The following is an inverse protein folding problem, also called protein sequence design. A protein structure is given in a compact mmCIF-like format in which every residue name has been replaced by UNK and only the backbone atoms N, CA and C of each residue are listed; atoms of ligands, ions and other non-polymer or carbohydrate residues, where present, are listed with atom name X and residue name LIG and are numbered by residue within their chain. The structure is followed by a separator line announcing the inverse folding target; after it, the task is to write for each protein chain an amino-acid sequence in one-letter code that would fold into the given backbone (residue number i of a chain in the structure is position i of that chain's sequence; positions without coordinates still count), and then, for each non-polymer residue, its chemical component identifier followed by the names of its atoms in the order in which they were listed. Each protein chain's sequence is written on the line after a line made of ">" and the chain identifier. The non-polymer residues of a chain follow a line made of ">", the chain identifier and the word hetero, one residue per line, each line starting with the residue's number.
data_IF_305918035456
#
_entry.id   IF_305918035456
#
_cell.length_a   1.000
_cell.length_b   1.000
_cell.length_c   1.000
_cell.angle_alpha   90.00
_cell.angle_beta   90.00
_cell.angle_gamma   90.00
#
_symmetry.space_group_name_H-M   'P 1'
#
loop_
_entity.id
_entity.type
_entity.pdbx_description
1 polymer ?
#
# COMPACT_ATOMS: atom_id res chain seq x y z
N UNK A 1 -16.13 -34.41 29.55
CA UNK A 1 -15.37 -33.74 28.64
C UNK A 1 -15.16 -32.33 29.01
N UNK A 2 -14.48 -31.50 29.69
CA UNK A 2 -14.22 -30.54 30.21
C UNK A 2 -14.59 -29.62 29.09
N UNK A 3 -15.41 -28.58 29.11
CA UNK A 3 -15.80 -27.30 28.26
C UNK A 3 -14.62 -26.39 27.79
N UNK A 4 -14.30 -26.52 29.49
CA UNK A 4 -12.37 -25.65 28.92
C UNK A 4 -11.46 -25.99 27.89
N UNK A 5 -11.64 -27.57 28.04
CA UNK A 5 -10.83 -27.98 27.00
C UNK A 5 -11.19 -27.52 25.59
N UNK A 6 -12.59 -27.91 25.25
CA UNK A 6 -12.76 -27.64 23.88
C UNK A 6 -12.51 -25.81 23.58
N UNK A 7 -13.28 -25.27 24.63
CA UNK A 7 -12.74 -24.07 24.22
C UNK A 7 -11.07 -23.81 23.26
N UNK A 8 -9.82 -24.46 24.65
CA UNK A 8 -8.77 -23.52 24.37
C UNK A 8 -8.37 -24.77 23.16
N UNK A 9 -8.67 -25.60 22.44
CA UNK A 9 -8.79 -26.16 21.23
C UNK A 9 -9.26 -25.35 20.27
N UNK A 10 -10.38 -24.89 20.07
CA UNK A 10 -10.83 -24.37 19.19
C UNK A 10 -10.03 -22.88 19.15
N UNK A 11 -9.53 -22.31 20.18
CA UNK A 11 -9.09 -21.08 20.29
C UNK A 11 -7.20 -21.38 19.64
N UNK A 12 -6.75 -22.73 20.18
CA UNK A 12 -5.68 -22.91 19.49
C UNK A 12 -5.61 -23.07 18.07
N UNK A 13 -6.61 -24.04 17.81
CA UNK A 13 -7.28 -23.90 16.24
C UNK A 13 -7.12 -22.68 15.01
N UNK A 14 -7.85 -22.01 16.18
CA UNK A 14 -8.21 -20.48 15.42
C UNK A 14 -6.78 -19.83 15.03
N UNK A 15 -5.83 -19.56 16.50
CA UNK A 15 -4.61 -19.20 16.84
C UNK A 15 -3.59 -20.07 15.49
N UNK A 16 -3.85 -21.21 14.82
CA UNK A 16 -2.90 -21.76 14.02
C UNK A 16 -3.59 -21.75 12.68
N UNK A 17 -4.87 -21.33 12.33
CA UNK A 17 -5.26 -21.00 11.15
C UNK A 17 -5.42 -19.40 11.03
N UNK A 18 -4.84 -18.75 12.04
CA UNK A 18 -4.28 -17.34 12.26
C UNK A 18 -2.75 -16.91 11.42
N UNK A 19 -1.81 -18.22 11.73
CA UNK A 19 -0.36 -18.46 11.18
C UNK A 19 -0.23 -18.72 10.03
N UNK A 20 -1.48 -18.94 8.99
CA UNK A 20 -1.74 -19.40 8.16
C UNK A 20 -2.03 -18.58 7.10
N UNK A 21 -2.61 -17.27 7.29
CA UNK A 21 -3.03 -15.85 6.47
C UNK A 21 -2.40 -15.28 5.84
N UNK A 22 -2.48 -14.80 4.31
CA UNK A 22 -1.46 -13.88 3.84
C UNK A 22 -2.34 -12.83 4.73
N UNK A 23 -1.20 -11.42 5.15
CA UNK A 23 -0.99 -9.96 5.21
C UNK A 23 -1.71 -9.95 3.99
N UNK A 24 -2.33 -8.77 3.51
CA UNK A 24 -3.33 -8.13 2.69
C UNK A 24 -2.79 -6.55 2.87
N UNK A 25 -2.55 -6.35 2.09
CA UNK A 25 -2.55 -4.97 2.24
C UNK A 25 -2.97 -4.06 0.58
N UNK A 26 -4.04 -3.14 0.42
CA UNK A 26 -4.21 -2.45 -0.53
C UNK A 26 -3.93 -0.99 -0.85
N UNK A 27 -3.61 -0.78 -1.76
CA UNK A 27 -2.84 0.73 -2.20
C UNK A 27 -4.00 1.34 -3.22
N UNK A 28 -4.13 2.43 -2.54
CA UNK A 28 -5.29 2.99 -3.22
C UNK A 28 -5.02 4.71 -3.48
N UNK A 29 -5.97 5.28 -4.24
CA UNK A 29 -5.71 6.51 -4.11
C UNK A 29 -6.86 6.99 -4.54
N UNK A 30 -7.71 8.69 -4.00
CA UNK A 30 -8.67 8.66 -5.21
C UNK A 30 -8.66 9.75 -6.55
N UNK A 31 -7.09 9.91 -6.26
CA UNK A 31 -6.54 10.69 -8.13
C UNK A 31 -5.87 9.33 -8.44
N UNK A 32 -5.81 9.49 -10.20
CA UNK A 32 -4.38 9.12 -10.94
C UNK A 32 -3.73 9.54 -10.67
N UNK A 33 -2.19 8.85 -10.95
CA UNK A 33 -0.78 9.82 -10.95
C UNK A 33 -0.46 10.23 -10.09
N UNK A 34 -0.88 9.68 -8.70
CA UNK A 34 -0.70 9.98 -7.44
C UNK A 34 0.74 9.43 -6.90
N UNK A 35 1.06 7.86 -7.51
CA UNK A 35 2.28 7.20 -7.15
C UNK A 35 2.01 5.84 -6.54
N UNK A 36 0.86 5.46 -6.35
CA UNK A 36 0.27 4.28 -6.26
C UNK A 36 1.22 2.81 -6.16
N UNK A 37 1.05 2.64 -8.08
CA UNK A 37 1.90 1.45 -8.10
C UNK A 37 3.67 1.45 -8.11
N UNK A 38 4.01 3.13 -7.55
CA UNK A 38 5.65 3.66 -7.49
C UNK A 38 5.19 2.95 -6.08
N UNK A 39 4.73 3.19 -5.29
CA UNK A 39 4.33 2.46 -3.63
C UNK A 39 4.31 1.20 -3.59
N UNK A 40 3.25 0.55 -4.40
CA UNK A 40 3.17 -0.85 -4.02
C UNK A 40 4.66 -1.52 -4.58
N UNK A 41 5.00 -1.55 -5.80
CA UNK A 41 6.07 -2.53 -6.38
C UNK A 41 7.88 -1.92 -5.13
N UNK A 42 7.84 -0.70 -4.77
CA UNK A 42 8.69 -0.52 -3.97
C UNK A 42 8.75 -0.55 -2.53
N UNK A 43 7.49 -0.84 -1.94
CA UNK A 43 7.07 -1.59 -0.59
C UNK A 43 7.30 -2.96 -0.72
N UNK A 44 6.92 -3.69 -1.56
CA UNK A 44 7.33 -4.98 -1.93
C UNK A 44 8.87 -5.38 -1.96
N UNK A 45 9.64 -4.80 -3.11
CA UNK A 45 11.23 -4.84 -2.66
C UNK A 45 11.22 -4.73 -1.19
N UNK A 46 11.09 -3.90 -0.29
CA UNK A 46 11.37 -3.76 0.92
C UNK A 46 11.29 -4.70 1.98
N UNK A 47 9.40 -5.00 1.55
CA UNK A 47 9.52 -6.43 2.29
C UNK A 47 10.21 -7.05 1.77
N UNK A 48 10.21 -7.50 0.77
CA UNK A 48 11.31 -8.31 0.40
C UNK A 48 12.75 -8.68 1.11
N UNK A 49 13.62 -7.73 1.07
CA UNK A 49 14.64 -7.22 1.95
C UNK A 49 14.08 -8.08 2.92
N UNK A 50 13.30 -7.32 3.54
CA UNK A 50 13.13 -7.49 5.20
C UNK A 50 12.58 -9.41 5.21
N UNK A 51 13.10 -9.99 4.20
CA UNK A 51 12.85 -11.34 4.24
C UNK A 51 11.44 -11.82 4.13
N UNK A 52 10.42 -11.20 3.87
CA UNK A 52 9.04 -11.56 3.43
C UNK A 52 8.79 -11.98 1.85
N UNK A 53 7.48 -13.44 1.89
CA UNK A 53 7.62 -13.56 0.67
C UNK A 53 6.85 -12.36 0.39
N UNK A 54 6.04 -12.21 -1.28
CA UNK A 54 5.39 -11.34 -1.35
C UNK A 54 5.20 -11.33 -2.64
N UNK A 55 3.53 -11.46 -3.07
CA UNK A 55 3.01 -11.32 -4.24
C UNK A 55 2.06 -10.11 -4.56
N UNK A 56 2.05 -9.36 -5.49
CA UNK A 56 2.19 -7.94 -5.84
C UNK A 56 0.82 -8.62 -6.72
N UNK A 57 -0.89 -8.27 -6.57
CA UNK A 57 -1.73 -8.22 -7.41
C UNK A 57 -1.94 -6.61 -8.25
N UNK A 58 -1.83 -7.03 -9.54
CA UNK A 58 -1.85 -5.04 -10.00
C UNK A 58 -3.49 -5.42 -10.57
N UNK A 59 -4.00 -4.70 -9.80
CA UNK A 59 -5.56 -4.69 -9.85
C UNK A 59 -6.42 -3.11 -10.66
N UNK A 60 -5.17 -2.71 -11.43
CA UNK A 60 -5.47 -1.46 -12.70
C UNK A 60 -5.96 -2.29 -13.65
N UNK A 61 -6.68 -2.60 -14.11
CA UNK A 61 -7.75 -3.47 -15.50
C UNK A 61 -7.03 -2.73 -16.58
N UNK A 62 -6.72 -1.46 -16.35
CA UNK A 62 -6.59 -0.73 -17.79
C UNK A 62 -5.07 -0.34 -18.10
N UNK A 63 -4.10 -0.56 -17.38
CA UNK A 63 -2.35 0.00 -17.13
C UNK A 63 -1.83 -1.21 -16.56
N UNK A 64 -1.21 -1.72 -16.93
CA UNK A 64 -0.15 -3.06 -16.92
C UNK A 64 0.88 -2.38 -15.71
N UNK A 65 0.71 -1.53 -15.03
CA UNK A 65 2.16 -0.88 -14.37
C UNK A 65 3.02 -1.74 -14.02
N UNK A 66 2.36 -2.87 -12.63
CA UNK A 66 3.48 -3.76 -12.70
C UNK A 66 4.11 -4.62 -13.47
N UNK A 67 4.03 -5.00 -14.99
CA UNK A 67 4.81 -5.68 -15.50
C UNK A 67 5.20 -4.38 -16.25
N UNK A 68 5.51 -3.62 -16.07
CA UNK A 68 6.22 -2.77 -16.74
C UNK A 68 7.22 -2.09 -15.86
N UNK A 69 6.76 -1.49 -14.71
CA UNK A 69 7.84 -1.37 -13.72
C UNK A 69 9.03 -2.90 -13.25
N UNK A 70 8.63 -3.98 -13.86
CA UNK A 70 9.19 -4.97 -13.21
C UNK A 70 10.06 -5.97 -14.64
N UNK A 71 9.91 -4.96 -15.45
CA UNK A 71 10.36 -5.24 -16.89
C UNK A 71 9.76 -6.91 -17.56
N UNK A 72 8.83 -6.92 -17.08
CA UNK A 72 8.45 -8.92 -17.18
C UNK A 72 6.98 -8.99 -17.82
N UNK A 73 6.96 -9.74 -18.79
CA UNK A 73 5.81 -10.06 -19.81
C UNK A 73 4.87 -11.45 -18.83
N UNK A 74 3.97 -11.40 -18.31
CA UNK A 74 3.14 -12.42 -17.94
C UNK A 74 2.64 -13.29 -18.69
N UNK A 75 2.68 -14.79 -18.63
CA UNK A 75 2.14 -15.81 -19.57
C UNK A 75 0.81 -15.86 -18.97
N UNK A 76 0.10 -15.57 -18.07
CA UNK A 76 -0.79 -15.82 -18.01
C UNK A 76 -1.32 -14.58 -16.96
N UNK A 77 -2.46 -14.66 -16.77
CA UNK A 77 -3.57 -13.40 -16.05
C UNK A 77 -4.86 -14.46 -15.50
N UNK A 78 -4.91 -13.39 -14.57
CA UNK A 78 -6.35 -13.83 -13.68
C UNK A 78 -7.62 -14.30 -13.89
N UNK A 79 -7.59 -13.80 -15.48
CA UNK A 79 -8.44 -14.19 -16.71
C UNK A 79 -8.61 -15.89 -16.59
N UNK A 80 -7.27 -16.08 -17.27
CA UNK A 80 -6.74 -17.98 -17.50
C UNK A 80 -7.35 -18.55 -16.50
N UNK A 81 -6.91 -17.81 -15.12
CA UNK A 81 -7.52 -18.62 -13.37
C UNK A 81 -8.62 -19.21 -13.75
N UNK A 82 -9.57 -18.06 -13.53
CA UNK A 82 -11.15 -17.82 -13.68
C UNK A 82 -11.70 -18.41 -15.02
N UNK A 83 -11.83 -18.31 -16.11
CA UNK A 83 -11.88 -19.35 -17.21
C UNK A 83 -11.58 -20.06 -17.62
N UNK A 84 -10.27 -20.57 -17.69
CA UNK A 84 -9.56 -21.55 -18.44
C UNK A 84 -8.69 -22.54 -17.28
N UNK A 85 -9.43 -22.53 -16.36
CA UNK A 85 -9.20 -23.52 -15.04
C UNK A 85 -7.26 -23.83 -15.14
N UNK A 86 -6.45 -22.66 -15.06
CA UNK A 86 -5.04 -22.37 -14.87
C UNK A 86 -5.51 -22.37 -12.81
N UNK A 87 -4.06 -23.12 -12.70
CA UNK A 87 -3.82 -23.10 -11.61
C UNK A 87 -3.31 -21.97 -10.73
N UNK A 88 -3.82 -21.38 -9.67
CA UNK A 88 -2.97 -20.14 -8.94
C UNK A 88 -1.65 -19.81 -9.08
N UNK A 89 -0.55 -20.96 -9.05
CA UNK A 89 1.13 -21.02 -9.26
C UNK A 89 1.33 -20.45 -10.47
N UNK A 90 0.54 -20.84 -11.68
CA UNK A 90 0.93 -20.65 -12.96
C UNK A 90 0.21 -19.15 -13.50
N UNK A 91 -0.20 -18.35 -12.66
CA UNK A 91 -0.88 -16.63 -13.14
C UNK A 91 0.30 -16.47 -12.10
N UNK A 92 0.95 -16.89 -11.59
CA UNK A 92 2.31 -16.22 -11.11
C UNK A 92 3.13 -15.85 -12.01
N UNK A 93 3.01 -14.65 -12.16
CA UNK A 93 4.60 -14.30 -12.80
C UNK A 93 5.77 -13.84 -11.76
N UNK A 94 7.06 -14.49 -11.86
CA UNK A 94 8.36 -13.70 -11.29
C UNK A 94 8.89 -12.81 -11.87
N UNK A 95 8.85 -11.95 -10.64
CA UNK A 95 9.44 -10.82 -10.65
C UNK A 95 11.18 -10.84 -10.69
N UNK A 96 11.59 -9.22 -10.28
CA UNK A 96 12.73 -9.06 -9.31
C UNK A 96 12.83 -9.67 -7.72
N UNK A 97 14.09 -10.27 -7.25
CA UNK A 97 13.98 -10.68 -6.36
C UNK A 97 12.74 -11.68 -5.45
N UNK A 98 12.71 -12.69 -6.69
CA UNK A 98 11.77 -13.40 -6.39
C UNK A 98 10.22 -12.88 -6.22
N UNK A 99 10.09 -11.48 -6.30
CA UNK A 99 8.50 -10.81 -6.23
C UNK A 99 7.61 -11.21 -6.80
N UNK A 100 7.03 -12.45 -6.67
CA UNK A 100 5.93 -13.05 -7.56
C UNK A 100 4.85 -11.64 -8.20
N UNK A 101 4.19 -11.49 -9.04
CA UNK A 101 3.20 -11.10 -9.40
C UNK A 101 1.93 -11.72 -10.40
N UNK A 102 0.63 -11.29 -10.28
CA UNK A 102 -0.40 -11.47 -10.69
C UNK A 102 -0.62 -10.36 -11.93
N UNK A 103 -1.23 -10.37 -12.88
CA UNK A 103 -1.74 -9.50 -13.85
C UNK A 103 -3.07 -9.46 -13.98
N UNK A 104 -3.47 -8.39 -13.92
CA UNK A 104 -5.25 -7.92 -14.01
C UNK A 104 -5.76 -9.11 -14.60
N UNK A 105 -7.21 -8.58 -14.20
CA UNK A 105 -8.45 -9.53 -14.35
C UNK A 105 -9.42 -9.62 -13.83
N UNK A 106 -10.58 -9.27 -14.06
CA UNK A 106 -11.71 -9.30 -13.52
C UNK A 106 -12.13 -9.95 -12.17
N UNK A 107 -11.80 -9.77 -11.09
CA UNK A 107 -12.97 -10.28 -9.63
C UNK A 107 -11.91 -10.86 -8.35
N UNK A 108 -12.37 -10.49 -7.08
CA UNK A 108 -11.89 -10.65 -5.60
C UNK A 108 -11.64 -12.21 -5.61
N UNK A 109 -12.58 -12.96 -6.37
CA UNK A 109 -13.31 -14.37 -6.39
C UNK A 109 -12.03 -15.18 -6.63
N UNK A 110 -10.73 -15.02 -7.12
CA UNK A 110 -9.42 -16.01 -6.91
C UNK A 110 -8.74 -15.50 -5.48
N UNK A 111 -8.72 -14.31 -4.80
CA UNK A 111 -7.58 -13.94 -3.58
C UNK A 111 -8.02 -15.28 -2.60
N UNK A 112 -8.96 -15.95 -2.65
CA UNK A 112 -9.25 -16.60 -1.02
C UNK A 112 -8.34 -17.88 -1.53
N UNK A 113 -8.06 -18.58 -2.71
CA UNK A 113 -6.60 -19.57 -3.09
C UNK A 113 -5.47 -19.16 -2.74
N UNK A 114 -5.18 -17.72 -2.73
CA UNK A 114 -3.83 -17.18 -2.61
C UNK A 114 -3.26 -18.16 -1.22
N UNK A 115 -4.27 -17.55 0.01
CA UNK A 115 -3.99 -17.93 1.19
C UNK A 115 -3.16 -19.27 1.50
N UNK A 116 -3.93 -20.33 0.21
CA UNK A 116 -3.29 -21.68 0.80
C UNK A 116 -2.07 -22.15 0.19
N UNK A 117 -1.62 -20.84 -0.59
CA UNK A 117 0.08 -21.17 -1.14
C UNK A 117 1.03 -20.50 -0.41
N UNK A 118 0.98 -20.16 0.49
CA UNK A 118 2.06 -20.09 1.42
C UNK A 118 2.58 -18.39 1.30
N UNK A 119 2.17 -17.77 0.48
CA UNK A 119 1.89 -15.96 0.59
C UNK A 119 1.52 -15.48 1.58
N UNK A 120 2.86 -15.01 2.04
CA UNK A 120 3.15 -14.23 3.46
C UNK A 120 2.28 -12.90 3.32
N UNK A 121 2.77 -12.44 2.35
CA UNK A 121 2.35 -10.89 2.24
C UNK A 121 1.71 -10.64 0.28
N UNK A 122 0.75 -10.17 1.02
CA UNK A 122 -0.15 -9.56 -0.92
C UNK A 122 -0.29 -7.84 -0.76
N UNK A 123 0.27 -7.61 -1.59
CA UNK A 123 0.35 -6.10 -2.26
C UNK A 123 -1.11 -5.95 -3.12
N UNK A 124 -1.81 -5.46 -3.06
CA UNK A 124 -3.05 -4.93 -4.02
C UNK A 124 -2.73 -3.79 -4.72
N UNK A 125 -2.28 -3.51 -5.90
CA UNK A 125 -2.43 -1.85 -6.66
C UNK A 125 -3.70 -1.80 -7.06
N UNK A 126 -3.94 -1.16 -6.77
CA UNK A 126 -6.02 -0.10 -7.11
C UNK A 126 -5.97 0.62 -8.47
N UNK A 127 -7.02 0.20 -9.06
CA UNK A 127 -7.17 1.57 -9.83
C UNK A 127 -7.38 2.79 -8.86
N UNK A 128 -7.32 4.11 -9.85
CA UNK A 128 -7.46 5.39 -8.91
C UNK A 128 -9.17 5.52 -9.17
N UNK A 129 -9.77 6.25 -8.05
CA UNK A 129 -10.98 6.94 -7.69
C UNK A 129 -12.15 6.57 -7.00
N UNK A 130 -13.49 6.06 -7.15
CA UNK A 130 -14.05 5.56 -6.71
C UNK A 130 -15.02 4.62 -7.04
N UNK A 131 -14.51 3.93 -7.99
CA UNK A 131 -15.19 2.48 -8.37
C UNK A 131 -15.71 1.84 -7.62
N UNK A 132 -16.74 1.19 -8.22
CA UNK A 132 -17.18 -0.22 -7.25
C UNK A 132 -16.06 -1.20 -6.81
N UNK A 133 -15.39 -1.64 -8.03
CA UNK A 133 -14.63 -2.64 -7.75
C UNK A 133 -12.93 -2.24 -6.98
N UNK A 134 -13.06 -0.67 -6.94
CA UNK A 134 -11.85 0.05 -5.92
C UNK A 134 -12.18 -0.15 -5.12
N UNK A 135 -13.80 0.21 -4.41
CA UNK A 135 -13.76 0.08 -2.67
C UNK A 135 -14.19 -1.45 -2.42
N UNK A 136 -14.44 -2.34 -3.70
CA UNK A 136 -15.00 -3.32 -3.45
C UNK A 136 -13.33 -4.09 -2.59
N UNK A 137 -11.92 -4.23 -3.17
CA UNK A 137 -10.77 -4.26 -2.94
C UNK A 137 -10.42 -3.56 -1.42
N UNK A 138 -10.82 -2.36 -1.21
CA UNK A 138 -10.65 -1.56 -0.03
C UNK A 138 -11.49 -2.41 1.11
N UNK A 139 -12.38 -2.84 1.02
CA UNK A 139 -13.69 -3.35 1.82
C UNK A 139 -13.30 -4.60 2.27
N UNK A 140 -12.76 -4.97 1.13
CA UNK A 140 -11.88 -6.71 1.87
C UNK A 140 -10.46 -6.82 2.20
N UNK A 141 -9.77 -5.34 2.63
CA UNK A 141 -8.29 -5.82 2.47
C UNK A 141 -8.60 -5.41 4.21
N UNK A 142 -8.30 -5.42 5.04
CA UNK A 142 -7.13 -5.53 6.92
C UNK A 142 -6.73 -3.95 6.56
N UNK A 143 -5.82 -3.53 5.68
CA UNK A 143 -4.66 -3.09 5.30
C UNK A 143 -4.76 -2.53 4.41
N UNK A 144 -5.17 -0.55 4.60
CA UNK A 144 -5.31 -0.20 3.17
C UNK A 144 -4.21 1.50 3.25
N UNK A 145 -3.53 1.09 1.96
CA UNK A 145 -1.97 2.61 2.09
C UNK A 145 -2.85 3.66 1.06
N UNK A 146 -3.66 4.71 1.80
CA UNK A 146 -4.42 5.98 0.90
C UNK A 146 -3.19 6.82 0.50
N UNK A 147 -2.72 6.57 -1.18
CA UNK A 147 -1.96 7.63 -1.57
C UNK A 147 -2.06 9.23 -1.72
N UNK A 148 -1.90 9.93 -1.16
CA UNK A 148 -2.22 11.69 -1.14
C UNK A 148 -1.36 12.57 -1.76
N UNK A 149 -1.02 13.69 -2.34
CA UNK A 149 -0.29 14.58 -2.58
C UNK A 149 -0.68 16.03 -2.02
N UNK A 150 0.41 16.91 -1.84
CA UNK A 150 -0.41 18.29 -1.24
C UNK A 150 -1.08 18.80 -2.27
N UNK A 151 -1.23 18.38 -3.61
CA UNK A 151 -2.00 18.77 -4.20
C UNK A 151 -3.37 19.03 -3.67
N UNK A 152 -4.36 20.07 -3.67
CA UNK A 152 -6.09 20.16 -3.35
C UNK A 152 -6.62 19.31 -3.55
N UNK A 153 -6.77 19.28 -4.84
CA UNK A 153 -7.08 18.18 -5.60
C UNK A 153 -7.58 16.55 -5.47
N UNK A 154 -5.83 16.08 -4.95
CA UNK A 154 -5.55 14.57 -4.01
C UNK A 154 -6.09 14.90 -3.34
N UNK A 155 -6.25 15.77 -2.21
CA UNK A 155 -6.88 15.65 -1.01
C UNK A 155 -8.55 15.65 -0.66
N UNK A 156 -9.06 16.14 -1.87
CA UNK A 156 -10.55 16.42 -2.51
C UNK A 156 -10.71 14.86 -3.02
N UNK A 157 -10.12 14.35 -3.82
CA UNK A 157 -10.46 13.35 -4.50
C UNK A 157 -10.14 11.93 -3.09
N UNK A 158 -8.95 12.05 -2.37
CA UNK A 158 -8.64 11.39 -1.28
C UNK A 158 -10.12 11.42 -0.49
N UNK A 159 -10.74 12.61 0.16
CA UNK A 159 -11.65 12.50 0.77
C UNK A 159 -12.92 11.86 0.15
N UNK A 160 -13.39 11.96 -0.83
CA UNK A 160 -14.06 12.01 -1.55
C UNK A 160 -14.14 9.79 -1.83
N UNK A 161 -13.32 9.37 -2.05
CA UNK A 161 -12.98 7.93 -1.80
C UNK A 161 -12.97 7.31 -0.23
N UNK A 162 -13.01 7.85 0.50
CA UNK A 162 -13.54 7.82 2.22
C UNK A 162 -14.40 7.96 2.31
N UNK A 163 -15.37 9.03 1.62
CA UNK A 163 -16.77 9.38 1.68
C UNK A 163 -17.42 8.30 1.20
N UNK A 164 -17.14 7.78 0.17
CA UNK A 164 -17.79 6.85 -0.74
C UNK A 164 -17.51 5.53 0.28
N UNK A 165 -16.35 5.26 0.66
CA UNK A 165 -15.86 3.85 1.40
C UNK A 165 -17.46 3.84 2.74
N UNK A 166 -17.03 5.40 3.36
CA UNK A 166 -17.49 5.29 4.96
C UNK A 166 -19.26 5.09 4.65
N UNK A 167 -19.89 5.22 3.58
CA UNK A 167 -21.28 5.73 2.82
C UNK A 167 -21.69 3.92 2.35
N UNK A 168 -20.89 3.28 2.31
CA UNK A 168 -21.24 1.99 1.64
C UNK A 168 -21.59 1.08 2.78
N UNK A 169 -22.95 0.44 3.03
CA UNK A 169 -23.30 -0.56 3.89
C UNK A 169 -22.48 -1.67 4.15
N UNK A 170 -21.95 -2.29 3.62
CA UNK A 170 -20.98 -3.06 3.73
C UNK A 170 -19.71 -2.77 4.04
N UNK A 171 -19.38 -1.54 4.45
CA UNK A 171 -17.89 -1.23 5.00
C UNK A 171 -18.05 -1.40 6.42
N UNK A 172 -17.45 -1.93 6.94
CA UNK A 172 -16.81 -2.39 8.85
C UNK A 172 -15.60 -1.68 8.97
N UNK A 173 -15.85 -0.21 9.33
CA UNK A 173 -15.11 0.73 9.60
C UNK A 173 -14.00 0.09 10.72
N UNK A 174 -14.27 -1.18 11.89
CA UNK A 174 -13.56 -1.42 12.40
C UNK A 174 -12.80 -2.59 11.91
N UNK A 175 -13.30 -3.14 11.13
CA UNK A 175 -12.74 -4.23 9.62
C UNK A 175 -11.32 -3.97 9.13
N UNK A 176 -11.00 -2.53 8.79
CA UNK A 176 -10.10 -2.15 7.69
C UNK A 176 -9.63 -0.46 8.22
N UNK A 177 -7.92 -0.83 8.76
CA UNK A 177 -7.13 -0.21 9.10
C UNK A 177 -6.67 0.95 7.96
N UNK A 178 -7.01 2.25 7.59
CA UNK A 178 -6.32 3.00 6.63
C UNK A 178 -5.37 3.79 7.12
N UNK A 179 -4.08 3.47 6.67
CA UNK A 179 -3.18 4.32 6.55
C UNK A 179 -3.32 5.73 5.54
N UNK A 180 -2.80 6.37 5.92
CA UNK A 180 -2.33 7.76 4.91
C UNK A 180 -0.65 7.51 4.66
N UNK A 181 -0.35 7.55 3.25
CA UNK A 181 1.10 7.83 2.86
C UNK A 181 0.95 9.51 1.74
N UNK A 182 1.75 9.96 2.32
CA UNK A 182 2.10 11.71 1.61
C UNK A 182 2.93 11.44 0.78
N UNK A 183 2.58 11.38 -0.43
CA UNK A 183 3.79 11.75 -1.80
C UNK A 183 4.17 12.90 -2.23
N UNK A 184 5.07 12.94 -2.67
CA UNK A 184 5.68 14.11 -3.60
C UNK A 184 6.30 15.35 -2.60
N UNK A 185 5.93 15.28 -1.11
CA UNK A 185 6.41 15.91 -0.24
C UNK A 185 7.76 16.69 -0.37
N UNK A 186 7.80 18.38 -0.39
CA UNK A 186 9.15 18.97 -0.24
C UNK A 186 9.39 18.62 1.27
N UNK A 187 9.00 18.66 2.47
CA UNK A 187 9.07 18.58 3.54
C UNK A 187 8.50 17.91 4.68
N UNK A 188 8.72 17.56 5.66
CA UNK A 188 8.30 16.82 6.32
C UNK A 188 6.98 17.27 7.03
N UNK A 189 6.95 18.85 7.55
CA UNK A 189 5.95 19.58 7.52
C UNK A 189 4.82 19.28 6.69
N UNK A 190 4.91 19.29 5.84
CA UNK A 190 3.87 19.29 4.29
C UNK A 190 3.41 17.66 4.10
N UNK A 191 4.01 17.04 4.82
CA UNK A 191 3.87 15.40 4.50
C UNK A 191 2.32 15.29 5.48
N UNK A 192 3.15 16.04 6.42
CA UNK A 192 2.39 15.61 8.08
C UNK A 192 0.92 16.79 8.20
N UNK A 193 0.87 17.65 6.95
CA UNK A 193 -0.08 18.37 6.76
C UNK A 193 -1.10 17.84 5.85
N UNK A 194 -0.69 16.88 5.29
CA UNK A 194 -1.46 15.86 4.19
C UNK A 194 -2.42 15.36 5.30
N UNK A 195 -1.48 14.52 5.84
CA UNK A 195 -2.45 13.57 6.72
C UNK A 195 -3.25 14.55 7.83
N UNK A 196 -2.91 15.49 8.42
CA UNK A 196 -3.81 16.61 9.42
C UNK A 196 -5.10 16.76 8.85
N UNK A 197 -5.27 16.93 7.53
CA UNK A 197 -6.01 17.61 6.55
C UNK A 197 -6.72 16.83 6.30
N UNK A 198 -6.58 15.64 5.67
CA UNK A 198 -7.46 14.22 5.81
C UNK A 198 -8.16 13.95 6.87
N UNK A 199 -7.59 13.50 8.39
CA UNK A 199 -7.84 13.14 9.37
C UNK A 199 -8.64 14.24 9.97
N UNK A 200 -8.49 15.19 9.82
CA UNK A 200 -10.03 16.05 10.68
C UNK A 200 -10.58 16.43 9.66
N UNK A 201 -10.86 16.36 8.49
CA UNK A 201 -12.08 16.08 7.51
C UNK A 201 -13.13 14.74 7.98
N UNK A 202 -12.00 13.47 8.47
CA UNK A 202 -12.97 12.46 8.20
C UNK A 202 -13.37 12.17 9.95
N UNK A 203 -12.33 12.71 10.62
CA UNK A 203 -12.70 12.50 12.29
C UNK A 203 -14.37 13.16 12.55
N UNK A 204 -13.91 14.21 11.55
CA UNK A 204 -15.36 15.72 11.86
C UNK A 204 -16.50 14.85 11.39
N UNK A 205 -16.78 14.67 9.78
CA UNK A 205 -17.41 13.85 9.13
C UNK A 205 -17.95 12.82 8.98
N UNK A 206 -17.55 11.88 9.05
CA UNK A 206 -17.08 10.37 8.87
C UNK A 206 -17.20 9.88 10.05
N UNK A 207 -16.94 10.22 11.15
CA UNK A 207 -16.51 9.45 12.37
C UNK A 207 -15.27 8.24 12.28
N UNK A 208 -14.37 8.79 11.32
CA UNK A 208 -13.37 7.55 10.73
C UNK A 208 -11.93 8.13 12.13
N UNK A 209 -11.06 7.17 11.93
CA UNK A 209 -9.68 7.60 12.16
C UNK A 209 -8.67 6.89 10.94
N UNK A 210 -7.78 8.16 10.70
CA UNK A 210 -7.17 7.70 9.82
C UNK A 210 -5.56 6.96 10.44
N UNK A 211 -4.88 6.51 10.39
CA UNK A 211 -3.25 6.67 10.88
C UNK A 211 -2.41 6.96 9.74
N UNK A 212 -1.27 7.97 9.91
CA UNK A 212 -0.39 8.57 9.71
C UNK A 212 1.36 7.23 9.43
N UNK A 213 0.88 6.19 7.97
CA UNK A 213 2.43 5.56 7.97
C UNK A 213 3.59 6.04 7.53
N UNK A 214 3.79 7.85 7.07
CA UNK A 214 4.55 8.44 6.73
C UNK A 214 4.54 9.25 5.13
N UNK A 215 5.78 9.37 4.78
CA UNK A 215 5.79 9.89 3.55
C UNK A 215 7.25 9.70 2.62
N UNK A 216 6.83 10.06 1.32
CA UNK A 216 7.70 9.83 0.01
C UNK A 216 8.14 10.93 -0.35
N UNK A 217 9.49 11.35 -0.24
CA UNK A 217 10.24 12.96 -0.95
C UNK A 217 9.93 13.08 -2.27
N UNK A 218 9.37 14.24 -2.93
CA UNK A 218 10.10 14.51 -3.88
C UNK A 218 11.49 13.86 -4.47
N UNK A 219 11.67 13.28 -5.47
CA UNK A 219 12.95 12.85 -5.82
C UNK A 219 13.60 12.54 -7.19
N UNK A 220 14.09 12.92 -7.59
CA UNK A 220 14.45 13.03 -9.10
C UNK A 220 15.20 11.61 -9.72
N UNK A 221 15.63 11.02 -8.68
CA UNK A 221 15.80 9.02 -8.59
C UNK A 221 14.45 8.18 -9.02
N UNK A 222 13.65 8.75 -7.84
CA UNK A 222 12.40 8.02 -8.24
C UNK A 222 11.82 8.21 -9.56
N UNK A 223 12.14 9.72 -10.05
CA UNK A 223 11.47 9.69 -11.60
C UNK A 223 12.16 9.08 -12.54
N UNK A 224 13.55 9.29 -12.24
CA UNK A 224 14.41 8.44 -13.37
C UNK A 224 14.07 6.90 -13.24
N UNK A 225 13.66 6.17 -12.35
CA UNK A 225 13.75 4.80 -12.22
C UNK A 225 12.34 4.71 -12.80
N UNK A 226 11.48 4.74 -12.41
CA UNK A 226 10.07 5.38 -13.40
C UNK A 226 10.13 5.48 -14.88
N UNK A 227 11.08 6.55 -15.50
CA UNK A 227 11.83 6.38 -17.04
C UNK A 227 12.08 5.11 -17.49
N UNK A 228 13.26 4.59 -16.54
CA UNK A 228 13.99 3.46 -16.50
C UNK A 228 12.92 2.33 -16.47
N UNK A 229 11.92 1.96 -16.22
CA UNK A 229 11.24 0.78 -15.73
C UNK A 229 11.85 -0.32 -15.18
N UNK A 230 12.12 0.90 -13.92
CA UNK A 230 12.68 -0.25 -12.62
C UNK A 230 13.03 0.37 -11.38
N UNK A 231 12.72 -0.43 -10.30
CA UNK A 231 12.08 0.02 -8.89
C UNK A 231 13.19 1.18 -8.68
N UNK A 232 13.42 2.14 -7.79
CA UNK A 232 14.26 2.96 -7.28
C UNK A 232 14.69 2.09 -5.83
N UNK A 233 14.18 1.33 -5.56
CA UNK A 233 14.47 0.44 -4.33
C UNK A 233 15.85 -0.26 -4.53
N UNK A 234 15.77 -0.59 -5.71
CA UNK A 234 16.81 -1.72 -6.64
C UNK A 234 18.06 -0.92 -7.29
N UNK A 235 17.49 -0.18 -8.28
CA UNK A 235 18.20 1.20 -9.09
C UNK A 235 19.04 1.90 -8.43
N UNK A 236 18.53 2.75 -7.14
CA UNK A 236 19.23 3.72 -6.41
C UNK A 236 18.63 3.56 -5.02
N UNK A 237 18.91 2.37 -4.38
CA UNK A 237 18.83 1.77 -2.78
C UNK A 237 19.23 3.07 -2.21
N UNK A 238 20.37 3.95 -2.35
CA UNK A 238 20.53 5.12 -1.00
C UNK A 238 19.70 6.25 -1.59
N UNK A 239 19.17 6.40 -2.23
CA UNK A 239 18.36 7.74 -2.92
C UNK A 239 17.38 7.85 -1.82
N UNK A 240 16.46 9.40 -1.64
CA UNK A 240 15.81 9.62 -0.94
C UNK A 240 14.31 9.14 -0.56
N UNK A 241 14.27 8.53 -1.84
CA UNK A 241 12.63 8.10 -1.95
C UNK A 241 13.04 6.35 -1.56
N UNK A 242 13.74 5.84 -2.00
CA UNK A 242 14.19 4.09 -1.81
C UNK A 242 14.47 4.35 -0.26
N UNK A 243 14.74 5.40 0.49
CA UNK A 243 14.88 5.20 2.04
C UNK A 243 13.51 5.25 2.28
N UNK A 244 12.87 6.03 2.25
CA UNK A 244 11.59 6.32 2.36
C UNK A 244 10.74 4.87 2.30
N UNK A 245 10.43 4.67 0.82
CA UNK A 245 10.36 3.12 0.89
C UNK A 245 10.26 1.86 2.15
N UNK A 246 11.59 2.20 2.02
CA UNK A 246 12.17 1.20 3.60
C UNK A 246 11.43 1.35 4.62
N UNK A 247 11.84 2.96 5.35
CA UNK A 247 11.17 3.39 6.41
C UNK A 247 9.60 2.81 6.66
N UNK A 248 9.12 3.15 5.55
CA UNK A 248 7.28 2.68 5.60
C UNK A 248 7.05 1.07 5.43
N UNK A 249 7.64 0.49 4.80
CA UNK A 249 7.74 -0.95 4.93
C UNK A 249 8.29 -1.66 6.38
N UNK A 250 9.10 -0.46 7.06
CA UNK A 250 9.39 -1.34 8.77
C UNK A 250 8.47 -0.66 9.56
N UNK A 251 7.83 0.49 9.14
CA UNK A 251 6.62 1.14 9.95
C UNK A 251 5.44 0.21 9.79
N UNK A 252 5.28 -0.33 8.87
CA UNK A 252 4.03 -0.93 8.30
C UNK A 252 4.57 -2.59 8.89
N UNK A 253 5.69 -2.95 9.24
CA UNK A 253 5.71 -4.26 9.41
C UNK A 253 5.98 -4.33 11.57
N UNK A 254 5.99 -3.35 11.87
CA UNK A 254 6.31 -3.04 12.91
C UNK A 254 5.57 -2.71 14.34
N UNK A 255 4.56 -1.84 12.91
CA UNK A 255 3.64 -0.59 14.12
C UNK A 255 4.45 0.85 14.76
N UNK A 256 5.28 0.78 13.72
CA UNK A 256 6.28 2.11 14.24
C UNK A 256 6.17 3.53 13.39
N UNK A 257 6.21 4.75 13.81
CA UNK A 257 6.15 5.98 13.19
C UNK A 257 7.21 6.93 12.68
N UNK A 258 8.74 6.09 12.46
CA UNK A 258 9.57 6.12 11.69
C UNK A 258 9.38 7.23 10.56
N UNK A 259 10.82 8.93 10.67
CA UNK A 259 10.32 9.66 9.49
C UNK A 259 11.46 9.51 8.81
N UNK A 260 11.36 9.64 7.31
CA UNK A 260 12.76 9.93 6.72
C UNK A 260 13.01 11.64 7.04
N UNK A 261 14.21 11.64 7.53
CA UNK A 261 15.14 12.88 7.59
C UNK A 261 14.98 13.20 6.38
N UNK A 262 14.29 14.86 6.24
CA UNK A 262 14.82 15.73 5.16
C UNK A 262 15.50 16.92 5.66
N UNK A 263 16.43 16.98 4.60
CA UNK A 263 17.58 18.01 5.60
C UNK A 263 17.04 18.87 4.99
N UNK A 264 17.32 20.00 6.70
CA UNK A 264 16.65 21.48 6.51
C UNK A 264 17.14 22.35 5.59
N UNK A 265 16.25 23.02 4.97
CA UNK A 265 16.75 23.66 4.00
C UNK A 265 18.12 25.13 4.63
N UNK A 266 18.20 25.66 3.95
CA UNK A 266 19.48 26.84 4.67
C UNK A 266 18.83 28.02 5.31
N UNK A 267 17.24 28.11 4.93
CA UNK A 267 16.51 29.17 5.46
C UNK A 267 15.61 28.65 6.86
N UNK A 268 15.95 27.34 7.20
CA UNK A 268 15.40 26.55 7.71
C UNK A 268 16.66 26.72 9.55
N UNK A 269 17.61 26.42 9.33
CA UNK A 269 18.75 27.02 9.43
C UNK A 269 18.94 28.26 10.46
N UNK A 270 18.64 28.92 9.27
CA UNK A 270 18.65 30.22 10.08
C UNK A 270 17.74 30.68 10.82
N UNK A 271 16.58 30.47 10.70
CA UNK A 271 15.13 30.60 11.53
C UNK A 271 15.42 29.71 13.01
N UNK A 272 15.98 28.64 13.13
CA UNK A 272 16.24 28.16 14.32
C UNK A 272 17.32 28.62 14.91
N UNK A 273 18.47 29.43 14.24
CA UNK A 273 19.46 29.85 15.20
C UNK A 273 18.79 31.62 15.59
N UNK A 274 17.26 32.32 15.12
CA UNK A 274 16.85 33.56 15.82
C UNK A 274 16.29 32.91 16.60
N UNK A 275 15.40 32.06 16.68
CA UNK A 275 14.75 31.34 17.44
C UNK A 275 15.54 30.71 18.78
N UNK A 276 16.47 30.43 19.16
CA UNK A 276 17.26 30.25 19.97
C UNK A 276 17.74 31.20 20.84
N UNK A 277 17.14 32.65 20.24
CA UNK A 277 17.68 33.98 21.28
C UNK A 277 16.97 34.58 21.93
N UNK A 278 15.74 33.73 22.63
CA UNK A 278 14.97 34.56 23.49
C UNK A 278 14.56 33.97 24.77
#
# INVERSE_FOLDING_TARGET
>A
MDQAQQLRNVIKKQNQINQNVARVVTVTSGKGGVGKSNLAVNLAVQLRKAGKRVVIFDADFGLANVEVMFGAIPQYNLSDFIYRGKGIKEIITPGPMDIGFISGGAGIIGLNNLYREQIMNLVIDTGAGISDQVLEFVMASPEVLLVSTPEPSSLTDSYSLLKALYRNPNFVAGGTTIHVVSNRVTSTDEGQGVYDKLNSVVSQFLHGKLNYLGMIPQDAALEKSVRQQQTVSLLEPNSRSAQAFEILAGNLLNGTHNQVTMRKGIGQMFSSFLSGHK
#
